data_IF_788085836796
#
_entry.id   IF_788085836796
#
_cell.length_a   1.000
_cell.length_b   1.000
_cell.length_c   1.000
_cell.angle_alpha   90.00
_cell.angle_beta   90.00
_cell.angle_gamma   90.00
#
_symmetry.space_group_name_H-M   'P 1'
#
loop_
_entity.id
_entity.type
_entity.pdbx_description
1 polymer ?
#
# COMPACT_ATOMS: atom_id res chain seq x y z
N UNK A 1 26.09 -20.28 -16.93
CA UNK A 1 25.09 -19.37 -17.95
C UNK A 1 24.49 -20.13 -18.55
N UNK A 2 23.15 -19.41 -18.84
CA UNK A 2 22.30 -19.75 -18.73
C UNK A 2 21.29 -19.96 -17.85
N UNK A 3 20.26 -19.28 -17.27
CA UNK A 3 19.57 -17.72 -17.97
C UNK A 3 18.51 -17.77 -16.99
N UNK A 4 18.68 -16.65 -16.20
CA UNK A 4 17.92 -15.85 -15.00
C UNK A 4 16.44 -15.38 -15.60
N UNK A 5 16.35 -15.43 -16.86
CA UNK A 5 15.66 -15.30 -18.20
C UNK A 5 14.54 -15.69 -18.41
N UNK A 6 14.17 -16.90 -17.98
CA UNK A 6 13.12 -17.80 -18.22
C UNK A 6 11.85 -17.94 -17.05
N UNK A 7 11.89 -16.81 -16.06
CA UNK A 7 10.71 -16.51 -15.41
C UNK A 7 9.82 -15.35 -15.69
N UNK A 8 10.13 -14.91 -16.55
CA UNK A 8 9.12 -13.88 -16.84
C UNK A 8 8.26 -14.38 -17.67
N UNK A 9 8.05 -15.26 -18.86
CA UNK A 9 7.01 -15.58 -19.42
C UNK A 9 5.95 -16.45 -19.50
N UNK A 10 6.01 -16.54 -18.17
CA UNK A 10 4.22 -17.67 -18.06
C UNK A 10 3.69 -16.80 -16.50
N UNK A 11 3.53 -15.32 -16.11
CA UNK A 11 2.33 -14.57 -15.19
C UNK A 11 1.43 -14.21 -15.85
N UNK A 12 0.90 -15.22 -16.81
CA UNK A 12 -0.59 -15.01 -17.28
C UNK A 12 -1.32 -16.66 -17.34
N UNK A 13 -2.26 -16.36 -16.34
CA UNK A 13 -3.53 -17.33 -15.65
C UNK A 13 -3.65 -17.72 -14.22
N UNK A 14 -2.97 -17.23 -13.25
CA UNK A 14 -2.62 -17.67 -11.80
C UNK A 14 -2.80 -16.52 -11.06
N UNK A 15 -3.49 -15.78 -11.36
CA UNK A 15 -3.93 -14.66 -10.02
C UNK A 15 -4.00 -14.61 -8.53
N UNK A 16 -4.29 -16.26 -8.33
CA UNK A 16 -4.99 -16.86 -7.27
C UNK A 16 -4.63 -18.42 -7.18
N UNK A 17 -3.70 -18.75 -5.90
CA UNK A 17 -3.33 -20.23 -5.84
C UNK A 17 -3.82 -20.10 -4.27
N UNK A 18 -4.78 -20.83 -3.88
CA UNK A 18 -4.49 -21.07 -2.26
C UNK A 18 -3.98 -21.94 -1.38
N UNK A 19 -3.25 -22.24 -1.94
CA UNK A 19 -1.91 -23.33 -2.03
C UNK A 19 -0.43 -22.97 -1.94
N UNK A 20 -0.24 -22.07 -2.34
CA UNK A 20 1.26 -21.46 -2.16
C UNK A 20 1.75 -20.97 -1.07
N UNK A 21 2.38 -22.43 -0.41
CA UNK A 21 3.23 -22.28 0.46
C UNK A 21 4.00 -21.28 0.27
N UNK A 22 3.88 -20.29 1.64
CA UNK A 22 4.70 -19.02 1.28
C UNK A 22 6.09 -19.08 0.81
N UNK A 23 6.72 -18.95 -0.54
CA UNK A 23 7.66 -18.90 -1.29
C UNK A 23 8.54 -17.53 -0.12
N UNK A 24 9.87 -18.31 0.66
CA UNK A 24 9.99 -17.52 1.39
C UNK A 24 11.67 -17.35 0.78
N UNK A 25 11.67 -15.89 0.25
CA UNK A 25 12.76 -14.87 -0.17
C UNK A 25 13.13 -14.41 0.93
N UNK A 26 14.37 -14.53 1.16
CA UNK A 26 14.98 -13.36 1.95
C UNK A 26 15.96 -11.94 1.37
N UNK A 27 15.27 -10.95 1.62
CA UNK A 27 16.24 -10.04 1.07
C UNK A 27 17.86 -9.74 1.50
N UNK A 28 18.35 -9.85 0.89
CA UNK A 28 19.72 -8.89 0.88
C UNK A 28 19.78 -8.09 2.25
N UNK A 29 21.21 -7.71 3.12
CA UNK A 29 21.42 -6.59 4.15
C UNK A 29 20.90 -5.46 3.71
N UNK A 30 21.07 -5.29 2.74
CA UNK A 30 21.30 -3.71 1.73
C UNK A 30 20.20 -3.77 1.58
N UNK A 31 19.04 -3.99 0.82
CA UNK A 31 18.20 -4.50 0.71
C UNK A 31 16.71 -4.60 1.74
N UNK A 32 17.16 -5.15 2.89
CA UNK A 32 16.70 -5.49 4.31
C UNK A 32 16.80 -3.68 4.82
N UNK A 33 17.85 -3.12 5.11
CA UNK A 33 17.71 -1.87 5.16
C UNK A 33 16.68 -0.80 4.35
N UNK A 34 16.74 -0.75 3.06
CA UNK A 34 16.02 -0.19 2.39
C UNK A 34 14.76 -0.36 2.60
N UNK A 35 14.69 -1.63 3.05
CA UNK A 35 12.99 -2.04 3.47
C UNK A 35 12.47 -1.13 4.76
N UNK A 36 13.29 -1.89 5.48
CA UNK A 36 13.46 -0.64 6.62
C UNK A 36 12.97 0.36 6.95
N UNK A 37 14.06 1.01 5.90
CA UNK A 37 14.17 2.67 6.23
C UNK A 37 12.56 3.15 5.51
N UNK A 38 12.42 2.46 4.58
CA UNK A 38 11.37 3.13 3.38
C UNK A 38 10.30 2.47 3.79
N UNK A 39 10.32 1.29 3.96
CA UNK A 39 8.43 0.27 4.92
C UNK A 39 8.00 1.47 6.01
N UNK A 40 9.30 1.43 6.48
CA UNK A 40 8.77 1.64 7.92
C UNK A 40 8.48 3.50 8.14
N UNK A 41 8.60 4.23 6.90
CA UNK A 41 8.67 5.59 6.67
C UNK A 41 6.97 6.09 7.01
N UNK A 42 6.37 6.83 7.85
CA UNK A 42 5.17 7.06 7.36
C UNK A 42 5.35 8.70 6.74
N UNK A 43 5.10 8.48 5.55
CA UNK A 43 4.91 9.59 4.79
C UNK A 43 3.86 10.91 5.11
N UNK A 44 4.77 12.37 5.01
CA UNK A 44 3.89 13.11 5.13
C UNK A 44 2.91 13.28 4.23
N UNK A 45 1.69 14.76 4.72
CA UNK A 45 0.44 14.64 3.67
C UNK A 45 1.94 14.95 2.23
N UNK A 46 2.32 16.32 2.29
CA UNK A 46 3.28 16.89 1.57
C UNK A 46 4.21 15.87 0.77
N UNK A 47 5.14 15.01 1.19
CA UNK A 47 5.87 13.96 0.93
C UNK A 47 4.69 12.97 -0.35
N UNK A 48 3.46 12.59 -0.06
CA UNK A 48 3.05 11.87 -0.80
C UNK A 48 2.50 12.67 -1.98
N UNK A 49 1.85 14.53 -1.47
CA UNK A 49 1.89 15.12 -3.02
C UNK A 49 2.78 14.97 -3.95
N UNK A 50 4.17 15.62 -3.13
CA UNK A 50 5.41 15.48 -4.46
C UNK A 50 5.37 14.10 -4.76
N UNK A 51 5.26 13.22 -4.58
CA UNK A 51 5.43 12.14 -5.66
C UNK A 51 4.17 12.10 -6.17
N UNK A 52 3.14 12.71 -6.15
CA UNK A 52 1.85 12.45 -6.81
C UNK A 52 1.45 13.35 -7.25
N UNK A 53 2.59 14.56 -7.42
CA UNK A 53 2.24 15.57 -8.34
C UNK A 53 2.85 15.37 -9.55
N UNK A 54 4.15 14.05 -9.59
CA UNK A 54 5.07 13.28 -10.54
C UNK A 54 4.60 12.56 -11.48
N UNK A 55 3.49 11.55 -10.27
CA UNK A 55 3.52 10.44 -10.40
C UNK A 55 1.84 10.21 -10.20
N UNK A 56 1.12 10.82 -10.67
CA UNK A 56 -0.60 10.50 -10.62
C UNK A 56 -0.70 9.26 -10.92
N UNK A 57 -1.89 9.31 -9.87
CA UNK A 57 -2.61 8.14 -9.64
C UNK A 57 -3.19 8.05 -11.19
N UNK A 58 -3.60 6.55 -11.86
CA UNK A 58 -4.29 6.65 -12.82
C UNK A 58 -5.76 6.96 -12.54
N UNK A 59 -6.94 8.25 -13.71
CA UNK A 59 -7.98 8.23 -13.35
C UNK A 59 -9.01 7.08 -13.93
N UNK A 60 -8.84 6.08 -12.99
CA UNK A 60 -9.88 5.04 -13.31
C UNK A 60 -10.75 4.70 -11.81
N UNK A 61 -11.86 4.09 -12.32
CA UNK A 61 -12.71 4.00 -11.45
C UNK A 61 -12.67 2.64 -10.27
N UNK A 62 -11.71 1.99 -10.92
CA UNK A 62 -11.04 0.91 -9.51
C UNK A 62 -9.81 1.73 -8.85
N UNK A 63 -9.46 2.73 -9.60
CA UNK A 63 -8.60 3.29 -8.72
C UNK A 63 -8.85 4.40 -7.64
N UNK A 64 -10.37 4.80 -7.65
CA UNK A 64 -10.43 5.75 -6.59
C UNK A 64 -11.33 4.87 -5.30
N UNK A 65 -10.93 5.05 -4.06
CA UNK A 65 -11.50 4.76 -2.97
C UNK A 65 -12.42 5.16 -2.63
N UNK A 66 -13.32 3.68 -2.70
CA UNK A 66 -15.04 4.25 -2.60
C UNK A 66 -15.83 4.85 -1.71
N UNK A 67 -16.46 5.48 -1.32
CA UNK A 67 -17.07 6.71 -0.50
C UNK A 67 -18.17 5.73 0.01
N UNK A 68 -19.10 6.00 1.21
CA UNK A 68 -20.36 5.42 1.66
C UNK A 68 -21.38 5.97 0.71
N UNK A 69 -21.84 5.36 0.41
CA UNK A 69 -23.18 5.90 -0.59
C UNK A 69 -24.09 6.25 0.67
N UNK A 70 -24.94 7.45 0.95
CA UNK A 70 -25.45 7.94 1.64
C UNK A 70 -26.68 7.14 2.14
N UNK A 71 -27.41 6.50 0.87
CA UNK A 71 -28.53 5.73 0.73
C UNK A 71 -28.64 4.64 1.36
N UNK A 72 -27.41 3.66 1.25
CA UNK A 72 -26.71 2.51 2.50
C UNK A 72 -27.28 2.90 3.62
N UNK A 73 -27.27 4.21 4.38
CA UNK A 73 -27.91 4.72 5.64
C UNK A 73 -28.84 4.59 6.29
N UNK A 74 -29.76 4.18 5.26
CA UNK A 74 -31.04 4.07 5.66
C UNK A 74 -31.70 2.56 6.14
N UNK A 75 -30.66 1.46 5.62
CA UNK A 75 -30.71 0.16 6.04
C UNK A 75 -29.90 0.39 7.38
N UNK A 76 -29.16 1.46 8.33
CA UNK A 76 -28.46 1.06 9.24
C UNK A 76 -29.07 1.96 10.55
N UNK A 77 -29.20 1.02 11.89
CA UNK A 77 -30.27 1.45 12.94
C UNK A 77 -29.50 3.09 12.69
N UNK A 78 -30.18 3.76 13.63
CA UNK A 78 -29.93 5.24 14.02
C UNK A 78 -28.76 5.84 15.24
N UNK A 79 -28.88 4.72 15.83
CA UNK A 79 -27.84 4.91 17.18
C UNK A 79 -26.60 4.48 16.46
N UNK A 80 -26.21 3.78 15.72
CA UNK A 80 -24.97 3.06 14.33
C UNK A 80 -24.54 4.32 13.31
N UNK A 81 -25.30 4.97 12.91
CA UNK A 81 -25.08 5.77 11.57
C UNK A 81 -23.68 6.42 11.72
N UNK A 82 -23.54 6.81 12.67
CA UNK A 82 -22.73 8.06 13.04
C UNK A 82 -20.91 7.26 12.89
N UNK A 83 -21.59 5.93 13.84
CA UNK A 83 -20.28 4.98 13.99
C UNK A 83 -19.30 4.63 12.98
N UNK A 84 -20.94 4.41 11.56
CA UNK A 84 -20.33 3.43 10.58
C UNK A 84 -19.77 4.37 9.51
N UNK A 85 -19.81 6.00 9.64
CA UNK A 85 -19.62 7.09 8.76
C UNK A 85 -18.33 7.32 9.31
N UNK A 86 -18.20 7.46 10.51
CA UNK A 86 -17.02 7.58 11.20
C UNK A 86 -15.53 6.73 10.73
N UNK A 87 -16.16 5.41 10.58
CA UNK A 87 -15.01 4.26 10.09
C UNK A 87 -15.05 4.10 8.57
N UNK A 88 -15.93 4.54 7.98
CA UNK A 88 -15.81 4.52 6.52
C UNK A 88 -14.86 5.62 5.81
N UNK A 89 -15.01 6.67 6.91
CA UNK A 89 -13.99 8.03 6.76
C UNK A 89 -12.96 7.51 6.50
N UNK A 90 -11.98 6.64 8.08
CA UNK A 90 -11.28 6.45 8.18
C UNK A 90 -10.29 5.33 7.03
N UNK A 91 -11.37 4.26 6.62
CA UNK A 91 -11.65 3.35 5.99
C UNK A 91 -10.69 3.73 4.21
N UNK A 92 -11.55 4.51 4.23
CA UNK A 92 -11.60 5.04 2.80
C UNK A 92 -10.39 5.81 2.55
N UNK A 93 -9.80 6.88 3.41
CA UNK A 93 -8.08 7.07 3.60
C UNK A 93 -7.11 6.07 3.56
N UNK A 94 -7.61 4.90 4.00
CA UNK A 94 -6.47 3.89 3.58
C UNK A 94 -6.36 3.29 2.35
N UNK A 95 -8.03 3.37 2.21
CA UNK A 95 -7.87 2.68 0.75
C UNK A 95 -6.85 3.89 -0.13
N UNK A 96 -6.87 5.13 -0.40
CA UNK A 96 -6.90 5.89 -0.96
C UNK A 96 -5.32 5.85 -0.92
N UNK A 97 -4.90 5.75 0.69
CA UNK A 97 -3.17 5.91 0.53
C UNK A 97 -3.03 4.48 -0.04
N UNK A 98 -3.35 3.38 -0.22
CA UNK A 98 -2.79 2.32 -0.56
C UNK A 98 -2.61 2.04 -2.35
N UNK A 99 -4.34 2.96 -2.90
CA UNK A 99 -3.97 3.12 -4.13
C UNK A 99 -2.81 4.17 -4.79
N UNK A 100 -2.83 5.27 -4.01
CA UNK A 100 -1.41 6.06 -4.30
C UNK A 100 -0.38 5.17 -4.84
N UNK A 101 -0.21 3.98 -4.49
CA UNK A 101 1.07 3.80 -5.20
C UNK A 101 1.07 2.85 -6.84
N UNK A 102 -0.23 3.06 -6.77
CA UNK A 102 -0.55 2.88 -8.41
C UNK A 102 -0.26 4.28 -9.41
N UNK A 103 -0.06 5.20 -8.89
CA UNK A 103 0.82 6.39 -9.50
C UNK A 103 2.14 6.16 -10.19
N UNK A 104 3.20 5.52 -9.18
CA UNK A 104 4.39 5.26 -9.36
C UNK A 104 4.42 4.08 -10.49
N UNK A 105 3.92 2.73 -10.08
CA UNK A 105 3.58 1.71 -10.79
C UNK A 105 2.71 1.57 -12.45
N UNK A 106 2.26 3.22 -12.62
CA UNK A 106 1.40 3.21 -13.90
C UNK A 106 2.42 4.10 -14.79
N UNK A 107 3.05 4.87 -14.03
CA UNK A 107 4.53 5.89 -14.73
C UNK A 107 5.27 4.61 -15.42
N UNK A 108 5.91 4.22 -14.13
CA UNK A 108 6.80 3.00 -14.57
C UNK A 108 6.22 2.10 -15.55
N UNK A 109 5.21 1.61 -15.97
CA UNK A 109 4.79 0.73 -17.10
C UNK A 109 4.39 2.01 -18.43
N UNK A 110 4.36 2.70 -18.20
CA UNK A 110 3.85 3.54 -19.68
C UNK A 110 5.27 4.09 -20.15
N UNK A 111 6.31 4.23 -19.41
CA UNK A 111 7.47 4.84 -20.24
C UNK A 111 8.41 3.66 -20.09
N UNK A 112 8.09 2.46 -19.51
CA UNK A 112 8.79 0.65 -20.17
C UNK A 112 8.21 0.36 -21.34
N UNK A 113 6.90 1.11 -21.62
CA UNK A 113 6.32 0.79 -22.58
C UNK A 113 6.35 1.79 -24.26
N UNK A 114 6.66 2.98 -23.57
CA UNK A 114 7.26 3.81 -24.72
C UNK A 114 8.65 3.38 -25.24
N UNK A 115 9.10 2.38 -24.83
CA UNK A 115 10.67 2.27 -25.14
C UNK A 115 11.52 4.07 -24.35
N UNK A 116 11.18 4.55 -23.62
CA UNK A 116 11.82 5.32 -23.10
C UNK A 116 13.20 4.63 -22.26
N UNK A 117 14.33 5.30 -23.07
CA UNK A 117 15.39 5.04 -21.92
C UNK A 117 15.82 5.18 -20.77
N UNK A 118 14.88 4.35 -20.40
CA UNK A 118 14.39 4.70 -18.38
C UNK A 118 16.12 4.30 -17.92
N UNK A 119 16.94 5.56 -17.28
CA UNK A 119 17.85 5.29 -16.14
C UNK A 119 17.39 4.75 -15.25
N UNK A 120 18.76 3.10 -14.98
CA UNK A 120 18.47 2.82 -13.70
C UNK A 120 18.12 3.44 -12.52
N UNK A 121 18.67 4.53 -12.12
CA UNK A 121 18.24 5.79 -11.25
C UNK A 121 16.94 5.59 -11.50
N UNK A 122 16.76 5.95 -12.14
CA UNK A 122 14.80 6.65 -12.58
C UNK A 122 13.70 5.27 -12.28
N UNK A 123 14.38 4.24 -12.60
CA UNK A 123 13.85 3.05 -12.34
C UNK A 123 13.20 2.44 -10.84
N UNK A 124 15.03 2.67 -10.37
CA UNK A 124 15.47 2.53 -8.96
C UNK A 124 14.20 3.53 -8.09
N UNK A 125 14.51 4.56 -8.36
CA UNK A 125 13.82 6.07 -7.62
C UNK A 125 12.18 5.43 -8.01
N UNK A 126 11.23 4.91 -8.77
CA UNK A 126 10.00 5.06 -9.27
C UNK A 126 9.50 3.94 -7.97
N UNK A 127 10.40 2.67 -8.14
CA UNK A 127 10.06 1.04 -6.99
C UNK A 127 10.17 1.72 -5.19
N UNK A 128 11.38 2.51 -5.29
CA UNK A 128 11.44 3.31 -3.69
C UNK A 128 10.41 4.31 -3.25
N UNK A 129 10.07 4.88 -4.18
CA UNK A 129 8.58 5.99 -3.93
C UNK A 129 7.29 5.03 -3.86
N UNK A 130 7.40 3.97 -4.73
CA UNK A 130 6.21 2.66 -4.65
C UNK A 130 6.25 2.07 -2.77
N UNK A 131 7.62 1.39 -2.93
CA UNK A 131 7.50 1.00 -1.32
C UNK A 131 7.57 1.81 -0.25
N UNK A 132 7.46 3.07 -0.74
CA UNK A 132 7.30 4.06 0.71
C UNK A 132 5.84 4.52 1.14
N UNK A 133 4.70 4.50 -0.51
CA UNK A 133 3.90 4.60 -0.38
C UNK A 133 2.92 3.72 0.32
N UNK A 134 3.38 2.23 0.05
CA UNK A 134 3.12 0.93 0.13
C UNK A 134 3.34 0.58 2.31
N UNK A 135 4.74 1.27 2.20
CA UNK A 135 4.72 1.09 3.44
C UNK A 135 4.04 2.15 4.37
N UNK A 136 4.12 3.18 4.22
CA UNK A 136 2.90 4.41 4.68
C UNK A 136 1.66 3.78 4.96
N UNK A 137 0.90 3.35 3.79
CA UNK A 137 -0.45 2.67 3.82
C UNK A 137 -0.48 1.63 4.85
N UNK A 138 0.54 0.45 4.48
CA UNK A 138 0.65 -0.63 5.71
C UNK A 138 0.65 -0.25 7.03
N UNK A 139 1.39 1.27 7.83
CA UNK A 139 1.16 1.73 8.80
C UNK A 139 -0.09 2.88 9.32
N UNK A 140 -0.43 3.03 8.39
CA UNK A 140 -2.15 3.97 8.70
C UNK A 140 -2.76 2.59 8.99
N UNK A 141 -2.76 1.23 8.26
CA UNK A 141 -3.73 0.32 8.40
C UNK A 141 -3.68 -0.73 9.99
N UNK A 142 -1.99 -0.69 9.94
CA UNK A 142 -1.72 -1.22 11.03
C UNK A 142 -2.49 -0.83 12.18
N UNK A 143 -1.78 1.16 12.15
CA UNK A 143 -2.39 1.88 13.50
C UNK A 143 -4.06 1.80 13.37
N UNK A 144 -4.84 1.58 12.66
CA UNK A 144 -6.29 1.66 12.13
C UNK A 144 -6.65 0.61 12.91
N UNK A 145 -6.34 -0.59 12.63
CA UNK A 145 -6.57 -2.06 12.91
C UNK A 145 -6.66 -2.27 14.13
N UNK A 146 -5.03 -2.17 15.09
CA UNK A 146 -5.26 -2.07 16.78
C UNK A 146 -5.91 -0.82 16.73
N UNK A 147 -6.54 0.36 16.68
CA UNK A 147 -7.18 1.67 17.65
C UNK A 147 -8.35 1.17 17.57
N UNK A 148 -9.56 0.23 16.17
CA UNK A 148 -10.85 0.42 15.82
C UNK A 148 -10.95 -1.31 16.00
N UNK A 149 -10.31 -2.18 15.36
CA UNK A 149 -10.83 -3.50 15.38
C UNK A 149 -9.92 -4.38 16.87
N UNK A 150 -8.92 -4.28 17.45
CA UNK A 150 -8.56 -4.46 19.02
C UNK A 150 -8.93 -3.90 19.72
N UNK A 151 -9.39 -2.62 19.54
CA UNK A 151 -9.71 -1.70 20.88
C UNK A 151 -8.72 -1.88 21.39
N UNK A 152 -7.63 -1.51 21.54
CA UNK A 152 -6.10 -1.50 22.41
C UNK A 152 -6.49 -0.34 23.38
N UNK A 153 -6.63 -0.24 24.78
CA UNK A 153 -6.55 0.72 25.88
C UNK A 153 -6.33 2.27 25.40
N UNK A 154 -6.92 2.87 25.45
CA UNK A 154 -6.46 4.56 25.21
C UNK A 154 -4.99 4.83 26.04
N UNK A 155 -4.65 4.22 27.09
CA UNK A 155 -3.53 4.58 27.89
C UNK A 155 -2.50 3.89 26.91
N UNK A 156 -2.86 2.53 25.96
CA UNK A 156 -1.22 1.79 25.19
C UNK A 156 -1.64 2.28 23.70
N UNK A 157 -1.79 3.83 23.40
CA UNK A 157 -1.74 3.78 22.09
C UNK A 157 -0.40 4.09 21.17
N UNK A 158 0.49 4.02 22.34
CA UNK A 158 1.59 3.83 21.76
C UNK A 158 2.11 2.72 20.92
N UNK A 159 1.29 1.72 21.51
CA UNK A 159 1.44 -0.13 20.64
C UNK A 159 1.25 0.12 19.50
N UNK A 160 0.06 1.08 19.26
CA UNK A 160 -0.35 0.99 17.61
C UNK A 160 0.78 1.72 16.65
N UNK A 161 1.64 1.92 17.16
CA UNK A 161 3.14 2.24 16.65
C UNK A 161 4.54 1.18 16.52
N UNK A 162 4.25 0.58 17.32
CA UNK A 162 5.29 0.00 17.41
C UNK A 162 5.12 -0.95 16.77
N UNK A 163 6.54 -1.72 16.56
CA UNK A 163 6.63 -3.27 15.66
C UNK A 163 5.35 -4.48 16.29
N UNK A 164 5.51 -4.89 15.04
CA UNK A 164 4.57 -6.35 15.29
C UNK A 164 4.82 -7.24 15.73
N UNK A 165 4.88 -7.66 17.32
CA UNK A 165 6.01 -8.66 18.02
C UNK A 165 5.99 -10.03 17.06
N UNK A 166 4.76 -10.79 16.48
CA UNK A 166 4.54 -11.50 15.27
C UNK A 166 4.57 -11.79 13.88
N UNK A 167 5.31 -10.43 13.63
CA UNK A 167 5.57 -10.14 12.15
C UNK A 167 6.57 -10.68 11.82
N UNK A 168 7.71 -11.34 12.81
CA UNK A 168 9.15 -11.67 12.83
C UNK A 168 9.19 -13.23 11.93
N UNK A 169 8.96 -13.27 10.68
CA UNK A 169 9.51 -14.55 10.35
C UNK A 169 10.33 -15.25 10.93
#
# INVERSE_FOLDING_TARGET
>A
EASQHDAIRNISSRLYDSEIAATSWSPSDEFTKILEKHFRRKLTFDQVCDILEEQAVPSVDTLVAPTLDPSMLEYVAVQNKKFIQERDKEITVIQRAMLNATGPLGTLHDQLRQDNNLKSEDLKLILEQTLCLLGSANTHLSVLRRKKVLAINKSKIELATRPLPNAKK
#
